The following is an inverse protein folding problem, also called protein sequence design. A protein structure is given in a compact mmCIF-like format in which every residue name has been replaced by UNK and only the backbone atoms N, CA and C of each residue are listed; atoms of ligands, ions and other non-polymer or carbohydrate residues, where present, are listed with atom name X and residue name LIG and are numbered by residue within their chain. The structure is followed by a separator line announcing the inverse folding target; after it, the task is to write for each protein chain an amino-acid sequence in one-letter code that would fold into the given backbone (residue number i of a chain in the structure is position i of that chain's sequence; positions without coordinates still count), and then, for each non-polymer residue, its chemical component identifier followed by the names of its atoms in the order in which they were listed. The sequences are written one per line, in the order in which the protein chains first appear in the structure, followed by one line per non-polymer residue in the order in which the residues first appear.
data_IF_735018623696
#
_entry.id   IF_735018623696
#
_cell.length_a   1.000
_cell.length_b   1.000
_cell.length_c   1.000
_cell.angle_alpha   90.00
_cell.angle_beta   90.00
_cell.angle_gamma   90.00
#
_symmetry.space_group_name_H-M   'P 1'
#
loop_
_entity.id
_entity.type
_entity.pdbx_description
1 polymer ?
#
# COMPACT_ATOMS: atom_id res chain seq x y z
N UNK A 1 -35.76 -43.96 -45.22
CA UNK A 1 -35.37 -42.97 -44.88
C UNK A 1 -34.66 -43.31 -43.57
N UNK A 2 -33.55 -43.72 -43.58
CA UNK A 2 -32.60 -43.33 -43.76
C UNK A 2 -32.05 -42.03 -43.09
N UNK A 3 -31.44 -41.96 -42.06
CA UNK A 3 -30.36 -41.41 -41.51
C UNK A 3 -29.88 -41.54 -40.45
N UNK A 4 -28.49 -42.03 -40.06
CA UNK A 4 -27.91 -42.56 -38.85
C UNK A 4 -26.94 -41.42 -39.27
N UNK A 5 -25.62 -41.57 -38.07
CA UNK A 5 -25.36 -41.42 -37.18
C UNK A 5 -24.35 -40.16 -36.54
N UNK A 6 -24.01 -40.11 -35.20
CA UNK A 6 -23.30 -39.00 -35.08
C UNK A 6 -22.97 -39.32 -33.14
N UNK A 7 -21.84 -40.48 -33.05
CA UNK A 7 -21.39 -40.68 -32.57
C UNK A 7 -19.74 -39.82 -32.79
N UNK A 8 -18.90 -39.54 -31.64
CA UNK A 8 -17.71 -38.85 -31.98
C UNK A 8 -17.49 -38.70 -30.63
N UNK A 9 -16.69 -39.54 -29.54
CA UNK A 9 -15.83 -40.26 -29.91
C UNK A 9 -14.70 -39.10 -29.68
N UNK A 10 -13.45 -38.93 -28.74
CA UNK A 10 -12.22 -38.78 -28.96
C UNK A 10 -11.87 -37.33 -28.85
N UNK A 11 -11.68 -37.13 -27.83
CA UNK A 11 -9.51 -36.10 -27.61
C UNK A 11 -9.56 -36.35 -25.81
N UNK A 12 -8.69 -37.54 -25.61
CA UNK A 12 -8.35 -37.11 -24.31
C UNK A 12 -6.87 -36.25 -24.64
N UNK A 13 -6.86 -34.85 -24.14
CA UNK A 13 -5.84 -33.79 -23.92
C UNK A 13 -5.36 -34.29 -22.88
N UNK A 14 -4.07 -35.07 -23.21
CA UNK A 14 -3.12 -34.66 -22.28
C UNK A 14 -2.66 -33.71 -22.23
N UNK A 15 -3.41 -32.64 -20.82
CA UNK A 15 -2.66 -31.54 -20.74
C UNK A 15 -1.32 -31.96 -19.71
N UNK A 16 -0.61 -32.02 -20.33
CA UNK A 16 1.06 -32.35 -20.13
C UNK A 16 1.51 -31.16 -19.78
N UNK A 17 1.82 -31.19 -18.00
CA UNK A 17 2.91 -30.19 -17.41
C UNK A 17 4.23 -29.55 -18.33
N UNK A 18 4.19 -28.20 -17.96
CA UNK A 18 5.56 -27.69 -17.80
C UNK A 18 5.94 -27.20 -16.67
N UNK A 19 6.43 -28.10 -15.93
CA UNK A 19 7.66 -27.73 -15.17
C UNK A 19 7.61 -26.74 -13.86
N UNK A 20 8.15 -26.58 -12.48
CA UNK A 20 8.47 -25.77 -11.86
C UNK A 20 9.31 -24.33 -12.14
N UNK A 21 9.15 -23.39 -11.90
CA UNK A 21 9.83 -22.18 -12.16
C UNK A 21 11.00 -22.18 -10.77
N UNK A 22 12.11 -22.04 -10.77
CA UNK A 22 13.28 -21.88 -9.95
C UNK A 22 13.15 -20.58 -8.78
N UNK A 23 13.21 -20.86 -7.86
CA UNK A 23 13.30 -19.93 -5.99
C UNK A 23 14.10 -19.13 -6.43
N UNK A 24 14.01 -17.69 -6.92
CA UNK A 24 14.52 -16.66 -7.24
C UNK A 24 14.73 -16.16 -5.58
N UNK A 25 16.22 -16.36 -5.39
CA UNK A 25 16.98 -15.28 -5.08
C UNK A 25 15.95 -14.58 -3.86
N UNK A 26 16.51 -14.73 -2.64
CA UNK A 26 16.12 -14.16 -1.32
C UNK A 26 17.17 -12.43 -1.38
N UNK A 27 16.57 -11.74 -1.58
CA UNK A 27 17.22 -10.34 -1.90
C UNK A 27 17.30 -10.32 -0.82
N UNK A 28 19.23 -10.02 -0.56
CA UNK A 28 19.74 -9.33 0.82
C UNK A 28 19.18 -8.02 0.92
N UNK A 29 18.65 -7.71 2.11
CA UNK A 29 18.35 -6.07 2.57
C UNK A 29 19.43 -5.58 3.22
N UNK A 30 20.43 -5.06 2.41
CA UNK A 30 21.59 -4.29 2.94
C UNK A 30 21.19 -3.47 4.47
N UNK A 31 21.59 -4.21 5.54
CA UNK A 31 21.99 -3.59 7.04
C UNK A 31 22.42 -2.34 7.37
N UNK A 32 22.42 -1.32 7.17
CA UNK A 32 22.26 0.17 7.46
C UNK A 32 23.81 0.05 8.53
N UNK A 33 24.71 -0.15 8.86
CA UNK A 33 25.35 0.30 9.55
C UNK A 33 25.35 1.38 10.14
N UNK A 34 24.53 1.86 11.22
CA UNK A 34 24.78 3.07 11.58
C UNK A 34 26.14 3.42 12.59
N UNK A 35 27.53 4.11 11.44
CA UNK A 35 28.49 4.81 11.53
C UNK A 35 28.20 6.01 12.55
N UNK A 36 28.31 6.09 14.03
CA UNK A 36 28.75 7.19 14.93
C UNK A 36 30.14 7.47 14.98
N UNK A 37 29.84 8.52 13.49
CA UNK A 37 31.52 9.75 13.46
C UNK A 37 31.28 10.18 14.72
N UNK A 38 32.36 9.51 15.72
CA UNK A 38 32.87 10.39 16.44
C UNK A 38 33.96 11.41 16.18
N UNK A 39 33.89 12.53 16.01
CA UNK A 39 34.65 13.21 15.51
C UNK A 39 35.55 13.74 17.02
N UNK A 40 36.97 13.62 17.13
CA UNK A 40 38.02 13.89 18.19
C UNK A 40 38.07 15.70 17.92
N UNK A 41 37.49 16.35 19.28
CA UNK A 41 38.46 17.45 19.53
C UNK A 41 39.12 17.50 20.10
N UNK A 42 40.74 17.52 18.97
CA UNK A 42 41.99 17.82 19.29
C UNK A 42 42.13 19.00 18.90
N UNK A 43 42.39 19.97 20.11
CA UNK A 43 42.77 21.16 20.23
C UNK A 43 44.44 21.06 19.95
N UNK A 44 44.92 22.09 19.32
CA UNK A 44 46.25 22.63 18.88
C UNK A 44 46.40 24.09 18.31
N UNK A 45 46.75 24.86 19.76
CA UNK A 45 47.31 25.91 19.14
C UNK A 45 48.50 25.86 18.52
N UNK A 46 48.42 27.13 17.73
CA UNK A 46 49.87 27.83 17.43
C UNK A 46 50.02 28.91 16.25
N UNK A 47 49.95 29.89 17.15
CA UNK A 47 51.06 31.43 16.68
C UNK A 47 50.88 31.88 15.28
N UNK A 48 50.40 33.09 14.83
CA UNK A 48 50.64 34.05 14.26
C UNK A 48 51.06 33.95 12.88
N UNK A 49 50.39 34.25 11.89
CA UNK A 49 50.02 35.09 11.01
C UNK A 49 49.32 36.13 11.00
N UNK A 50 49.22 37.13 11.42
CA UNK A 50 48.43 38.51 11.00
C UNK A 50 48.12 39.19 9.35
N UNK A 51 47.22 38.62 8.70
CA UNK A 51 46.92 39.81 7.83
C UNK A 51 45.61 39.01 7.47
N UNK A 52 44.91 40.39 7.31
CA UNK A 52 43.51 40.31 6.66
C UNK A 52 42.76 38.90 5.77
N UNK A 53 41.85 38.75 6.47
CA UNK A 53 40.51 38.23 6.04
C UNK A 53 38.63 38.79 6.85
N UNK A 54 38.54 39.90 6.86
CA UNK A 54 37.53 40.21 6.76
C UNK A 54 36.55 39.71 5.85
N UNK A 55 35.73 38.84 6.09
CA UNK A 55 35.16 37.58 5.25
C UNK A 55 33.69 37.30 6.01
N UNK A 56 32.57 37.80 6.33
CA UNK A 56 31.35 37.69 6.47
C UNK A 56 31.15 36.51 7.39
N UNK A 57 31.37 36.12 8.68
CA UNK A 57 30.60 35.35 9.43
C UNK A 57 29.22 35.79 9.86
N UNK A 58 28.06 35.43 9.35
CA UNK A 58 26.83 36.36 9.52
C UNK A 58 25.94 35.31 8.57
N UNK A 59 26.22 34.24 8.23
CA UNK A 59 25.60 32.74 7.55
C UNK A 59 24.30 32.77 8.47
N UNK A 60 23.14 33.41 8.69
CA UNK A 60 21.96 33.08 9.90
C UNK A 60 21.68 31.99 9.06
N UNK A 61 21.43 30.81 10.04
CA UNK A 61 20.85 29.49 9.38
C UNK A 61 19.67 29.72 9.40
N UNK A 62 18.78 29.96 7.94
CA UNK A 62 17.35 30.02 7.90
C UNK A 62 16.74 28.69 8.27
N UNK A 63 16.35 28.19 9.24
CA UNK A 63 15.45 26.74 9.05
C UNK A 63 14.49 26.77 8.13
N UNK A 64 13.94 26.41 7.14
CA UNK A 64 12.65 26.26 6.19
C UNK A 64 11.67 25.94 6.93
N UNK A 65 10.79 26.92 6.76
CA UNK A 65 9.29 26.55 7.27
C UNK A 65 8.66 25.38 7.54
N UNK A 66 8.60 24.60 8.57
CA UNK A 66 7.58 23.52 8.35
C UNK A 66 6.50 23.81 7.41
N UNK A 67 6.19 23.47 6.00
CA UNK A 67 4.64 23.88 5.39
C UNK A 67 3.48 22.70 5.96
N UNK A 68 3.08 23.45 7.00
CA UNK A 68 1.79 22.76 7.24
C UNK A 68 1.41 21.75 5.83
N UNK A 69 1.24 20.35 5.90
CA UNK A 69 0.51 19.55 5.10
C UNK A 69 -0.68 19.59 4.92
N UNK A 70 -1.34 20.17 4.46
CA UNK A 70 -3.21 20.35 4.41
C UNK A 70 -3.63 18.66 4.55
N UNK A 71 -4.18 18.26 5.57
CA UNK A 71 -5.05 17.12 5.36
C UNK A 71 -5.96 17.45 4.51
N UNK A 72 -5.93 16.52 3.58
CA UNK A 72 -7.45 16.03 2.79
C UNK A 72 -8.42 15.44 3.62
N UNK A 73 -9.45 16.43 3.58
CA UNK A 73 -10.64 16.48 4.29
C UNK A 73 -11.52 15.04 3.49
N UNK A 74 -11.75 13.69 4.07
CA UNK A 74 -12.38 12.95 2.77
C UNK A 74 -13.90 13.19 3.33
N UNK A 75 -14.67 13.09 1.76
CA UNK A 75 -16.22 13.06 1.56
C UNK A 75 -16.38 12.74 2.48
N UNK A 76 -17.94 12.79 3.07
CA UNK A 76 -18.91 11.92 3.80
C UNK A 76 -18.77 10.39 3.35
N UNK A 77 -18.82 9.97 1.96
CA UNK A 77 -18.76 8.84 1.03
C UNK A 77 -17.52 8.00 1.15
N UNK A 78 -16.61 9.13 1.31
CA UNK A 78 -15.04 8.07 1.61
C UNK A 78 -15.14 7.52 2.73
N UNK A 79 -15.59 8.50 4.10
CA UNK A 79 -15.59 7.93 5.18
C UNK A 79 -16.28 7.20 5.47
N UNK A 80 -17.89 6.58 5.33
CA UNK A 80 -17.96 5.41 5.17
C UNK A 80 -17.52 4.01 4.80
N UNK A 81 -16.78 4.17 3.45
CA UNK A 81 -15.62 2.97 2.73
C UNK A 81 -14.53 2.93 3.98
N UNK A 82 -13.80 4.18 5.02
CA UNK A 82 -12.79 3.83 5.80
C UNK A 82 -13.28 3.41 7.05
N UNK A 83 -14.93 3.67 7.08
CA UNK A 83 -14.91 2.91 8.61
C UNK A 83 -15.23 1.83 8.26
N UNK A 84 -15.95 1.31 7.17
CA UNK A 84 -16.36 -0.10 6.80
C UNK A 84 -15.07 -0.67 6.82
N UNK A 85 -14.30 -0.51 6.16
CA UNK A 85 -12.73 -0.98 6.01
C UNK A 85 -12.33 -1.51 6.97
N UNK A 86 -12.45 0.08 8.33
CA UNK A 86 -11.39 -0.37 9.44
C UNK A 86 -12.11 -1.52 10.42
N UNK A 87 -13.85 -1.53 10.49
CA UNK A 87 -14.57 -2.53 11.05
C UNK A 87 -14.01 -3.89 10.57
N UNK A 88 -13.76 -4.26 9.16
CA UNK A 88 -13.11 -5.51 8.48
C UNK A 88 -11.90 -5.73 9.20
N UNK A 89 -10.55 -4.85 9.12
CA UNK A 89 -9.49 -5.23 9.21
C UNK A 89 -9.23 -5.41 10.50
N UNK A 90 -10.18 -4.78 11.52
CA UNK A 90 -10.10 -5.45 13.36
C UNK A 90 -10.84 -6.55 13.53
N UNK A 91 -12.05 -7.15 12.65
CA UNK A 91 -12.90 -8.25 12.97
C UNK A 91 -12.81 -9.43 12.42
N UNK A 92 -12.04 -9.52 11.51
CA UNK A 92 -12.15 -10.17 10.04
C UNK A 92 -11.16 -11.19 10.85
N UNK A 93 -11.73 -12.83 10.46
CA UNK A 93 -11.09 -13.82 10.89
C UNK A 93 -9.52 -14.30 10.67
N UNK A 94 -9.89 -14.06 8.98
CA UNK A 94 -8.17 -14.51 8.68
C UNK A 94 -7.71 -13.32 8.02
N UNK A 95 -6.11 -13.49 8.76
CA UNK A 95 -5.53 -11.75 8.93
C UNK A 95 -4.84 -11.69 7.81
N UNK A 96 -4.69 -12.86 6.61
CA UNK A 96 -4.42 -12.96 4.42
C UNK A 96 -6.17 -12.02 3.96
N UNK A 97 -7.05 -12.04 4.62
CA UNK A 97 -7.76 -11.34 4.03
C UNK A 97 -8.08 -12.05 2.20
N UNK A 98 -7.75 -13.59 2.38
CA UNK A 98 -7.95 -14.47 1.13
C UNK A 98 -6.92 -14.47 0.33
N UNK A 99 -5.62 -13.99 0.80
CA UNK A 99 -4.49 -13.61 -0.34
C UNK A 99 -4.53 -12.07 -0.84
N UNK A 100 -5.46 -11.45 -0.37
CA UNK A 100 -5.36 -10.30 -0.63
C UNK A 100 -4.87 -8.80 0.35
N UNK A 101 -4.22 -7.56 -0.33
CA UNK A 101 -3.56 -6.71 0.20
C UNK A 101 -4.59 -5.60 0.72
N UNK A 102 -5.24 -6.07 1.81
CA UNK A 102 -6.88 -5.50 2.44
C UNK A 102 -6.52 -3.74 2.27
N UNK A 103 -4.80 -3.23 2.46
CA UNK A 103 -5.10 -1.68 2.49
C UNK A 103 -4.42 -1.43 1.57
N UNK A 104 -4.06 -1.89 0.38
CA UNK A 104 -3.91 -1.59 -1.05
C UNK A 104 -5.33 -1.80 -1.23
N UNK A 105 -6.82 -2.45 -1.61
CA UNK A 105 -7.61 -2.15 -1.85
C UNK A 105 -8.64 -1.31 -1.07
N UNK A 106 -8.12 -0.98 0.27
CA UNK A 106 -8.97 0.98 0.75
C UNK A 106 -7.96 1.75 -0.14
N UNK A 107 -6.87 1.79 -0.40
CA UNK A 107 -6.35 2.73 -1.19
C UNK A 107 -6.79 2.84 -2.30
N UNK A 108 -7.51 1.90 -3.37
CA UNK A 108 -7.98 2.30 -4.65
C UNK A 108 -9.25 2.71 -4.32
N UNK A 109 -9.57 2.03 -3.36
CA UNK A 109 -11.04 2.43 -3.03
C UNK A 109 -11.09 4.20 -2.66
N UNK A 110 -10.42 4.33 -2.39
CA UNK A 110 -10.36 5.81 -1.54
C UNK A 110 -10.10 7.09 -2.84
N UNK A 111 -8.90 6.52 -3.88
CA UNK A 111 -8.95 7.28 -5.27
C UNK A 111 -10.16 7.20 -6.13
N UNK A 112 -11.01 6.98 -5.74
CA UNK A 112 -12.35 7.18 -6.33
C UNK A 112 -13.39 8.04 -5.97
N UNK A 113 -13.96 8.88 -7.11
CA UNK A 113 -14.93 9.75 -6.09
C UNK A 113 -16.12 9.33 -6.47
N UNK A 114 -16.85 9.82 -5.49
CA UNK A 114 -18.76 9.09 -4.82
C UNK A 114 -19.27 10.13 -5.30
N UNK A 115 -20.01 10.22 -5.87
CA UNK A 115 -21.16 11.18 -6.34
C UNK A 115 -22.37 11.22 -5.13
N UNK A 116 -22.53 9.81 -4.49
CA UNK A 116 -23.76 9.55 -3.45
C UNK A 116 -23.25 8.88 -2.53
N UNK A 117 -24.34 8.71 -1.14
CA UNK A 117 -24.00 7.74 -0.23
C UNK A 117 -24.73 6.45 -0.97
N UNK A 118 -25.65 6.46 -2.11
CA UNK A 118 -25.93 5.34 -2.43
C UNK A 118 -24.73 4.39 -2.82
N UNK A 119 -23.82 5.43 -3.51
CA UNK A 119 -22.98 4.76 -4.67
C UNK A 119 -21.66 4.42 -3.85
N UNK A 120 -21.33 4.78 -1.99
CA UNK A 120 -20.61 4.11 -1.55
C UNK A 120 -20.87 3.35 -0.73
N UNK A 121 -22.18 3.33 -0.22
CA UNK A 121 -22.60 1.61 0.13
C UNK A 121 -22.93 0.61 -1.03
N UNK A 122 -22.68 0.99 -2.14
CA UNK A 122 -22.50 0.01 -3.60
C UNK A 122 -21.53 -0.61 -3.69
N UNK A 123 -19.98 0.63 -3.06
CA UNK A 123 -18.84 0.17 -3.51
C UNK A 123 -18.31 -0.43 -1.75
N UNK A 124 -19.02 -0.06 -0.93
CA UNK A 124 -18.78 -1.33 0.07
C UNK A 124 -18.98 -2.33 0.26
N UNK A 125 -20.13 -2.68 -0.98
CA UNK A 125 -20.80 -4.19 -0.76
C UNK A 125 -19.80 -4.98 -1.83
N UNK A 126 -19.33 -4.22 -2.34
CA UNK A 126 -18.22 -4.75 -3.78
C UNK A 126 -16.75 -5.03 -3.27
N UNK A 127 -16.63 -3.73 -2.18
CA UNK A 127 -15.16 -4.06 -1.56
C UNK A 127 -15.32 -5.19 -0.87
N UNK A 128 -16.45 -5.30 0.04
CA UNK A 128 -16.14 -6.68 0.71
C UNK A 128 -16.39 -8.27 0.28
N UNK A 129 -17.21 -8.08 -1.25
CA UNK A 129 -16.99 -9.41 -1.55
C UNK A 129 -15.74 -9.52 -2.44
N UNK A 130 -14.97 -8.68 -2.54
CA UNK A 130 -13.10 -9.43 -3.15
C UNK A 130 -12.50 -10.30 -2.25
N UNK A 131 -13.18 -10.44 -0.46
CA UNK A 131 -13.27 -10.92 0.22
C UNK A 131 -13.24 -12.25 -0.08
N UNK A 132 -14.25 -12.86 -1.07
CA UNK A 132 -14.54 -14.01 -1.15
C UNK A 132 -15.74 -14.93 -0.32
N UNK A 133 -15.52 -13.91 0.92
CA UNK A 133 -16.35 -15.03 2.26
C UNK A 133 -18.00 -14.50 2.13
N UNK A 134 -19.10 -15.94 2.07
CA UNK A 134 -20.48 -15.75 1.60
C UNK A 134 -20.97 -14.80 3.16
N UNK A 135 -20.31 -14.85 4.13
CA UNK A 135 -20.88 -14.27 5.60
C UNK A 135 -20.34 -12.85 5.61
N UNK A 136 -19.14 -11.99 4.99
CA UNK A 136 -19.09 -10.49 4.78
C UNK A 136 -19.56 -10.50 4.13
N UNK A 137 -20.98 -9.44 4.50
CA UNK A 137 -21.41 -8.39 3.69
C UNK A 137 -21.32 -6.84 4.09
N UNK A 138 -22.19 -6.16 3.45
CA UNK A 138 -23.03 -4.65 4.02
C UNK A 138 -24.18 -5.05 3.90
N UNK A 139 -24.75 -4.89 5.27
CA UNK A 139 -26.59 -4.63 5.76
C UNK A 139 -26.74 -3.03 5.58
N UNK A 140 -27.50 -3.13 4.88
CA UNK A 140 -28.36 -1.94 4.88
C UNK A 140 -29.47 -1.68 6.35
N UNK A 141 -29.38 -0.58 6.92
CA UNK A 141 -30.31 -0.49 7.69
C UNK A 141 -31.64 -0.45 7.01
N UNK A 142 -32.77 -1.15 7.19
CA UNK A 142 -34.38 -0.60 6.44
C UNK A 142 -34.11 -1.49 5.45
N UNK A 143 -33.36 -2.33 5.08
CA UNK A 143 -33.50 -3.91 4.19
C UNK A 143 -34.82 -4.72 4.33
#
# INVERSE_FOLDING_TARGET
AELAPAVNQASSMLVRFPTALPLAAARSVPRFAHTTNLLPFAAGATRRQAALTLALALAATSAPPLAARAAAELSGEQELIVEAWAVVQRGYVDQQFGGKDWKAIKSAYLKRKYTSMAQARGAVSTMLAELGDRYTRYLTPGA
#
